data_IF_363347066366
#
_entry.id   IF_363347066366
#
_cell.length_a   1.000
_cell.length_b   1.000
_cell.length_c   1.000
_cell.angle_alpha   90.00
_cell.angle_beta   90.00
_cell.angle_gamma   90.00
#
_symmetry.space_group_name_H-M   'P 1'
#
loop_
_entity.id
_entity.type
_entity.pdbx_description
1 polymer ?
#
# COMPACT_ATOMS: atom_id res chain seq x y z
N UNK A 1 -5.40 -9.88 -12.81
CA UNK A 1 -4.89 -8.99 -13.05
C UNK A 1 -3.61 -8.21 -12.09
N UNK A 2 -2.31 -7.92 -12.65
CA UNK A 2 -1.46 -6.91 -12.01
C UNK A 2 -1.94 -5.97 -11.60
N UNK A 3 -1.19 -5.79 -10.28
CA UNK A 3 -1.49 -4.44 -9.58
C UNK A 3 -0.09 -3.31 -10.11
N UNK A 4 0.95 -3.91 -10.34
CA UNK A 4 1.60 -2.93 -11.43
C UNK A 4 1.51 -1.58 -12.37
N UNK A 5 0.33 -2.38 -12.94
CA UNK A 5 -0.82 -1.42 -14.07
C UNK A 5 -1.42 -0.35 -13.28
N UNK A 6 -1.69 -0.09 -11.83
CA UNK A 6 -2.04 0.35 -11.23
C UNK A 6 -1.51 1.34 -10.03
N UNK A 7 -0.51 0.72 -9.66
CA UNK A 7 0.48 1.12 -8.24
C UNK A 7 2.50 1.21 -8.76
N UNK A 8 2.42 1.93 -8.07
CA UNK A 8 4.04 2.33 -8.31
C UNK A 8 5.04 1.44 -7.45
N UNK A 9 6.29 0.75 -7.80
CA UNK A 9 6.99 0.34 -6.91
C UNK A 9 7.19 0.84 -5.46
N UNK A 10 7.16 1.94 -5.38
CA UNK A 10 6.92 2.40 -4.04
C UNK A 10 6.11 2.53 -3.23
N UNK A 11 4.53 2.52 -3.64
CA UNK A 11 3.62 2.26 -3.14
C UNK A 11 3.52 0.67 -3.15
N UNK A 12 3.19 -0.17 -3.78
CA UNK A 12 3.70 -1.86 -3.28
C UNK A 12 4.37 -1.81 -2.52
N UNK A 13 6.02 -1.40 -2.25
CA UNK A 13 6.58 -1.90 -1.41
C UNK A 13 5.94 -1.02 0.07
N UNK A 14 5.58 0.04 -0.04
CA UNK A 14 5.07 1.43 0.95
C UNK A 14 4.14 0.43 1.62
N UNK A 15 3.02 -0.73 1.03
CA UNK A 15 2.18 -1.38 1.66
C UNK A 15 2.69 -2.67 2.13
N UNK A 16 3.35 -2.89 1.65
CA UNK A 16 4.34 -4.25 2.17
C UNK A 16 4.83 -3.99 3.54
N UNK A 17 5.54 -2.95 3.46
CA UNK A 17 6.37 -2.72 4.61
C UNK A 17 5.23 -2.49 6.22
N UNK A 18 3.95 -1.62 5.04
CA UNK A 18 2.85 -1.51 6.92
C UNK A 18 3.06 -2.58 7.11
N UNK A 19 2.33 -3.42 6.04
CA UNK A 19 1.55 -4.50 6.53
C UNK A 19 2.66 -5.73 6.72
N UNK A 20 3.52 -5.27 7.37
CA UNK A 20 4.95 -5.84 7.85
C UNK A 20 5.31 -7.79 7.26
N UNK A 21 4.59 -7.06 6.08
CA UNK A 21 5.50 -8.28 5.03
C UNK A 21 6.48 -8.22 4.23
N UNK A 22 7.17 -9.54 3.71
CA UNK A 22 8.29 -9.09 3.11
C UNK A 22 8.27 -8.95 2.08
N UNK A 23 9.09 -8.11 0.91
CA UNK A 23 9.06 -7.24 -0.36
C UNK A 23 8.64 -8.76 -1.06
N UNK A 24 7.33 -8.61 -2.35
CA UNK A 24 7.27 -9.73 -3.13
C UNK A 24 8.25 -9.73 -4.10
N UNK A 25 8.45 -11.11 -4.11
CA UNK A 25 9.14 -11.23 -5.29
C UNK A 25 8.61 -11.23 -7.28
N UNK A 26 7.50 -11.21 -6.66
CA UNK A 26 6.49 -11.15 -8.13
C UNK A 26 5.60 -10.23 -7.61
N UNK A 27 5.44 -9.29 -8.40
CA UNK A 27 4.17 -8.32 -8.34
C UNK A 27 2.96 -8.73 -7.78
N UNK A 28 2.05 -8.24 -6.43
CA UNK A 28 1.19 -8.61 -6.30
C UNK A 28 0.12 -8.51 -7.29
N UNK A 29 -1.26 -9.24 -7.16
CA UNK A 29 -2.16 -8.81 -7.98
C UNK A 29 -3.00 -8.23 -7.45
N UNK A 30 -4.13 -7.36 -8.38
CA UNK A 30 -4.80 -5.74 -8.06
C UNK A 30 -5.50 -6.07 -6.56
N UNK A 31 -6.50 -7.45 -6.87
CA UNK A 31 -7.06 -7.60 -5.63
C UNK A 31 -5.90 -7.86 -4.66
N UNK A 32 -5.12 -8.36 -4.33
CA UNK A 32 -4.19 -8.55 -3.04
C UNK A 32 -3.65 -7.49 -2.53
N UNK A 33 -3.56 -6.09 -3.64
CA UNK A 33 -3.40 -4.92 -3.23
C UNK A 33 -4.59 -3.89 -3.33
N UNK A 34 -5.41 -4.46 -3.33
CA UNK A 34 -6.86 -3.46 -2.75
C UNK A 34 -7.47 -4.37 -1.33
N UNK A 35 -7.24 -5.33 -1.11
CA UNK A 35 -7.14 -6.26 0.05
C UNK A 35 -6.24 -5.71 1.28
N UNK A 36 -4.81 -5.51 0.69
CA UNK A 36 -3.81 -5.04 1.54
C UNK A 36 -4.19 -3.36 2.04
N UNK A 37 -4.08 -2.61 0.87
CA UNK A 37 -4.53 -0.96 1.10
C UNK A 37 -5.95 -1.15 1.96
N UNK A 38 -6.76 -1.90 2.23
CA UNK A 38 -8.27 -1.76 2.49
C UNK A 38 -7.79 -2.34 3.87
N UNK A 39 -6.93 -3.15 4.67
CA UNK A 39 -6.79 -3.23 5.57
C UNK A 39 -6.08 -2.65 6.80
N UNK A 40 -4.91 -2.10 6.09
CA UNK A 40 -4.37 -0.42 6.11
C UNK A 40 -5.64 0.88 6.47
N UNK A 41 -6.51 0.48 5.79
CA UNK A 41 -7.87 1.50 6.12
C UNK A 41 -8.73 0.68 7.14
N UNK A 42 -8.65 -0.46 8.15
CA UNK A 42 -9.37 -1.16 8.73
C UNK A 42 -10.18 -1.85 8.07
N UNK A 43 -9.88 -2.37 7.13
CA UNK A 43 -10.68 -3.78 6.55
C UNK A 43 -10.01 -5.29 7.35
N UNK A 44 -11.34 -5.96 7.97
CA UNK A 44 -10.95 -6.96 8.73
C UNK A 44 -10.36 -8.01 7.71
N UNK A 45 -11.44 -7.93 6.21
CA UNK A 45 -11.57 -9.32 5.67
C UNK A 45 -11.87 -10.42 5.48
N UNK A 46 -12.92 -10.77 7.02
CA UNK A 46 -13.47 -11.89 6.73
C UNK A 46 -14.07 -12.35 5.53
N UNK A 47 -14.79 -13.78 5.55
CA UNK A 47 -14.82 -14.65 4.54
C UNK A 47 -16.52 -14.35 3.57
N UNK A 48 -17.51 -13.46 4.64
CA UNK A 48 -18.72 -12.51 4.23
C UNK A 48 -18.70 -11.33 4.71
N UNK A 49 -17.41 -10.15 4.83
CA UNK A 49 -17.43 -9.09 4.92
C UNK A 49 -17.45 -8.30 3.17
N UNK A 50 -17.36 -9.16 2.14
CA UNK A 50 -17.43 -8.61 0.66
C UNK A 50 -16.02 -7.62 0.82
N UNK A 51 -15.70 -6.65 -0.67
CA UNK A 51 -15.10 -6.27 -1.05
C UNK A 51 -14.33 -4.44 0.13
N UNK A 52 -13.33 -4.49 0.13
CA UNK A 52 -13.49 -3.17 1.27
C UNK A 52 -14.14 -1.76 0.70
N UNK A 53 -15.24 -1.11 1.28
CA UNK A 53 -15.47 0.15 0.83
C UNK A 53 -14.45 1.42 0.50
N UNK A 54 -15.12 2.24 -0.34
CA UNK A 54 -14.16 3.34 -0.86
C UNK A 54 -14.14 4.05 0.43
N UNK A 55 -14.31 4.81 1.21
CA UNK A 55 -13.34 5.29 2.75
C UNK A 55 -12.71 4.36 2.95
N UNK A 56 -12.32 3.30 3.73
CA UNK A 56 -11.68 2.54 3.90
C UNK A 56 -10.14 2.28 3.03
N UNK A 57 -10.80 2.10 1.69
CA UNK A 57 -9.92 2.37 0.35
C UNK A 57 -9.18 3.58 0.74
N UNK A 58 -9.60 4.29 0.38
CA UNK A 58 -9.06 5.94 0.90
C UNK A 58 -8.04 6.00 2.35
N UNK A 59 -8.69 5.66 3.11
CA UNK A 59 -7.67 5.50 4.16
C UNK A 59 -6.65 5.43 4.29
N UNK A 60 -6.52 3.92 3.66
CA UNK A 60 -5.30 3.03 3.14
C UNK A 60 -4.60 3.50 2.33
N UNK A 61 -4.42 4.00 1.03
CA UNK A 61 -4.44 4.73 0.29
C UNK A 61 -3.31 6.49 1.12
N UNK A 62 -3.72 6.65 1.79
CA UNK A 62 -3.14 8.34 2.53
C UNK A 62 -2.09 7.29 3.35
N UNK A 63 -2.52 6.66 3.68
CA UNK A 63 -1.23 5.57 5.04
C UNK A 63 -0.17 5.25 3.98
N UNK A 64 -0.42 4.58 2.82
CA UNK A 64 0.22 4.05 1.72
C UNK A 64 1.54 4.99 1.42
N UNK A 65 0.34 5.93 0.70
CA UNK A 65 1.40 7.77 0.50
C UNK A 65 2.38 7.99 1.39
N UNK A 66 2.58 8.09 2.72
CA UNK A 66 2.93 8.83 3.68
C UNK A 66 3.95 7.67 3.81
N UNK A 67 4.08 6.32 3.72
CA UNK A 67 5.01 5.41 3.44
C UNK A 67 6.09 5.82 2.86
N UNK A 68 5.63 6.14 1.53
CA UNK A 68 6.22 5.69 0.14
C UNK A 68 7.14 7.41 0.39
N UNK A 69 6.58 8.16 1.04
CA UNK A 69 7.28 9.42 0.94
C UNK A 69 8.31 9.43 2.20
N UNK A 70 8.11 8.27 3.26
CA UNK A 70 9.08 8.36 4.08
C UNK A 70 10.27 7.50 3.64
N UNK A 71 10.02 6.22 2.71
CA UNK A 71 10.60 5.94 2.53
C UNK A 71 11.66 6.34 1.07
N UNK A 72 11.08 7.20 0.31
CA UNK A 72 12.11 7.98 -0.86
C UNK A 72 13.10 8.92 0.05
N UNK A 73 12.19 10.22 1.20
CA UNK A 73 13.12 10.74 2.43
C UNK A 73 14.88 9.77 2.85
N UNK A 74 14.31 8.68 3.28
CA UNK A 74 14.87 7.83 3.71
C UNK A 74 15.82 6.92 2.98
N UNK A 75 15.35 6.97 1.66
CA UNK A 75 16.26 6.34 0.38
C UNK A 75 17.42 7.66 -0.16
N UNK A 76 17.01 8.99 -0.38
CA UNK A 76 17.51 10.12 -0.82
C UNK A 76 18.31 10.99 -0.10
N UNK A 77 18.06 10.88 1.38
CA UNK A 77 18.40 11.95 2.20
C UNK A 77 17.51 12.88 2.70
N UNK A 78 17.83 13.62 3.51
CA UNK A 78 17.02 14.29 3.52
C UNK A 78 17.77 15.85 3.30
N UNK A 79 17.97 16.38 1.90
CA UNK A 79 18.15 17.45 1.05
C UNK A 79 17.00 18.63 0.63
N UNK A 80 16.74 18.78 2.39
CA UNK A 80 15.48 19.88 2.51
C UNK A 80 16.31 21.12 1.92
N UNK A 81 16.99 21.62 1.17
CA UNK A 81 17.28 23.26 0.79
C UNK A 81 16.07 23.49 0.27
N UNK A 82 15.13 23.83 1.62
CA UNK A 82 14.17 24.94 1.59
C UNK A 82 14.46 26.26 2.42
#
# INVERSE_FOLDING_TARGET
MDASLFFAADEIHGAHVLCKKARPKKPPTLNQMIRMVGSLGGFLGRKSDGEPGAKTLWIGMQRVMDAVITIQILRDGYDTCV
#
